data_IF_414457137146
#
_entry.id   IF_414457137146
#
_cell.length_a   1.000
_cell.length_b   1.000
_cell.length_c   1.000
_cell.angle_alpha   90.00
_cell.angle_beta   90.00
_cell.angle_gamma   90.00
#
_symmetry.space_group_name_H-M   'P 1'
#
loop_
_entity.id
_entity.type
_entity.pdbx_description
1 polymer ?
#
# COMPACT_ATOMS: atom_id res chain seq x y z
N UNK A 1 29.27 -23.52 3.66
CA UNK A 1 29.39 -23.68 5.22
C UNK A 1 29.44 -22.71 6.27
N UNK A 2 29.10 -21.62 5.53
CA UNK A 2 28.80 -20.82 6.63
C UNK A 2 27.32 -20.42 6.25
N UNK A 3 26.90 -20.02 5.01
CA UNK A 3 25.36 -20.25 4.53
C UNK A 3 24.83 -21.84 4.94
N UNK A 4 23.98 -21.75 5.88
CA UNK A 4 23.44 -22.72 6.71
C UNK A 4 23.62 -23.48 7.41
N UNK A 5 24.87 -22.70 8.31
CA UNK A 5 25.53 -22.52 9.66
C UNK A 5 24.48 -22.92 10.47
N UNK A 6 24.58 -23.72 11.42
CA UNK A 6 24.00 -23.57 12.58
C UNK A 6 24.34 -24.36 14.19
N UNK A 7 24.20 -23.30 14.88
CA UNK A 7 24.94 -23.55 16.37
C UNK A 7 24.10 -23.91 17.17
N UNK A 8 24.69 -25.08 18.28
CA UNK A 8 24.41 -25.73 19.16
C UNK A 8 24.59 -25.06 20.65
N UNK A 9 23.75 -24.49 21.10
CA UNK A 9 24.31 -23.78 22.55
C UNK A 9 23.28 -24.48 23.63
N UNK A 10 23.66 -23.64 24.63
CA UNK A 10 22.59 -23.31 25.54
C UNK A 10 22.55 -22.27 26.69
N UNK A 11 21.65 -21.60 27.07
CA UNK A 11 21.31 -20.12 27.54
C UNK A 11 21.05 -20.33 29.15
N UNK A 12 22.03 -19.05 29.69
CA UNK A 12 21.54 -19.14 31.11
C UNK A 12 21.04 -17.57 30.89
N UNK A 13 20.16 -17.23 31.51
CA UNK A 13 19.03 -15.91 31.55
C UNK A 13 18.95 -15.54 32.74
N UNK A 14 19.73 -14.24 32.78
CA UNK A 14 19.55 -13.39 34.24
C UNK A 14 18.06 -12.48 33.84
N UNK A 15 16.83 -12.80 34.71
CA UNK A 15 16.23 -11.94 34.01
C UNK A 15 16.01 -10.49 34.67
N UNK A 16 15.57 -9.91 34.00
CA UNK A 16 15.45 -8.09 34.60
C UNK A 16 14.90 -8.21 35.66
N UNK A 17 13.62 -9.08 35.53
CA UNK A 17 12.50 -9.06 36.63
C UNK A 17 12.97 -9.69 38.15
N UNK A 18 13.86 -9.62 38.14
CA UNK A 18 14.53 -10.54 39.28
C UNK A 18 14.73 -8.97 40.16
N UNK A 19 15.37 -7.99 38.89
CA UNK A 19 15.32 -6.29 39.78
C UNK A 19 13.97 -5.31 39.99
N UNK A 20 13.09 -6.25 40.07
CA UNK A 20 11.90 -5.52 39.92
C UNK A 20 11.60 -4.36 41.19
N UNK A 21 12.37 -5.04 42.17
CA UNK A 21 12.30 -3.85 43.36
C UNK A 21 13.11 -2.50 43.84
N UNK A 22 14.19 -2.09 43.07
CA UNK A 22 14.62 -1.78 43.23
C UNK A 22 14.52 -0.20 43.51
N UNK A 23 14.66 0.13 44.56
CA UNK A 23 14.66 1.78 44.96
C UNK A 23 15.14 2.63 44.30
N UNK A 24 14.60 3.36 44.29
CA UNK A 24 15.39 5.08 43.35
C UNK A 24 15.33 5.90 44.44
N UNK A 25 16.71 6.51 44.82
CA UNK A 25 16.86 7.20 46.11
C UNK A 25 16.39 8.86 45.23
N UNK A 26 15.88 9.55 46.74
CA UNK A 26 15.18 10.81 45.90
C UNK A 26 16.41 12.10 45.36
N UNK A 27 17.12 12.05 45.19
CA UNK A 27 18.59 12.53 44.95
C UNK A 27 18.45 11.87 42.85
N UNK A 28 18.54 10.84 43.31
CA UNK A 28 18.48 10.35 41.45
C UNK A 28 17.40 11.05 40.77
N UNK A 29 16.46 11.13 41.49
CA UNK A 29 15.02 11.22 40.86
C UNK A 29 15.23 12.44 40.64
N UNK A 30 15.63 13.69 41.25
CA UNK A 30 15.85 14.74 41.37
C UNK A 30 16.78 15.26 40.15
N UNK A 31 17.70 14.43 39.83
CA UNK A 31 19.04 14.75 39.10
C UNK A 31 18.49 14.52 37.71
N UNK A 32 17.92 13.44 37.42
CA UNK A 32 17.05 12.95 36.21
C UNK A 32 16.14 13.80 35.94
N UNK A 33 15.15 14.71 36.76
CA UNK A 33 14.48 15.55 36.41
C UNK A 33 15.18 16.68 35.90
N UNK A 34 15.86 17.26 36.98
CA UNK A 34 16.98 18.31 36.55
C UNK A 34 17.50 18.19 34.63
N UNK A 35 18.26 17.00 34.36
CA UNK A 35 18.53 16.41 33.89
C UNK A 35 17.76 16.59 32.25
N UNK A 36 16.38 16.28 32.26
CA UNK A 36 15.67 15.54 31.44
C UNK A 36 14.47 17.08 31.08
N UNK A 37 14.61 18.18 31.50
CA UNK A 37 13.30 19.29 32.45
C UNK A 37 12.15 18.64 30.41
N UNK A 38 12.81 18.54 29.61
CA UNK A 38 12.14 18.66 28.28
C UNK A 38 11.27 17.40 27.71
N UNK A 39 11.80 16.24 28.77
CA UNK A 39 10.72 15.01 28.81
C UNK A 39 9.70 15.15 29.43
N UNK A 40 9.41 16.16 30.71
CA UNK A 40 8.56 16.57 31.81
C UNK A 40 7.88 17.80 31.28
N UNK A 41 6.90 17.66 30.35
CA UNK A 41 6.07 18.93 29.91
C UNK A 41 4.68 18.72 29.87
N UNK A 42 4.04 18.94 29.94
CA UNK A 42 2.51 19.25 29.58
C UNK A 42 2.58 19.62 28.25
N UNK A 43 2.52 19.06 26.75
CA UNK A 43 2.53 19.54 25.70
C UNK A 43 1.49 20.30 25.99
N UNK A 44 1.97 21.89 24.63
CA UNK A 44 0.75 22.65 24.36
C UNK A 44 -0.50 21.75 23.40
N UNK A 45 -1.92 22.44 23.85
CA UNK A 45 -2.84 21.77 23.89
C UNK A 45 -3.92 22.44 23.10
N UNK A 46 -4.87 22.67 22.01
CA UNK A 46 -5.71 23.32 21.53
C UNK A 46 -7.48 22.83 21.60
N UNK A 47 -8.15 23.48 21.81
CA UNK A 47 -9.35 23.11 20.69
C UNK A 47 -9.71 24.05 19.92
N UNK A 48 -10.13 23.70 18.75
CA UNK A 48 -10.43 24.01 17.49
C UNK A 48 -11.82 24.12 17.39
N UNK A 49 -12.62 25.65 16.76
CA UNK A 49 -13.90 25.98 16.38
C UNK A 49 -13.48 25.62 15.15
N UNK A 50 -14.58 25.06 14.08
CA UNK A 50 -14.12 24.65 12.54
C UNK A 50 -15.32 24.48 12.12
N UNK A 51 -15.92 24.99 10.65
CA UNK A 51 -16.48 24.86 10.02
C UNK A 51 -16.36 23.68 8.58
N UNK A 52 -16.82 22.88 8.21
CA UNK A 52 -16.39 22.44 7.03
C UNK A 52 -17.45 22.15 6.00
N UNK A 53 -16.91 21.93 4.92
CA UNK A 53 -17.58 22.12 3.67
C UNK A 53 -17.26 20.77 3.22
N UNK A 54 -18.78 19.89 3.21
CA UNK A 54 -18.24 18.35 2.57
C UNK A 54 -19.33 18.34 1.09
N UNK A 55 -18.47 17.46 0.33
CA UNK A 55 -19.22 17.15 -1.29
C UNK A 55 -20.37 16.95 -1.06
N UNK A 56 -19.90 15.33 -0.13
CA UNK A 56 -21.42 14.47 -0.09
C UNK A 56 -22.48 14.69 0.95
N UNK A 57 -22.10 15.90 1.88
CA UNK A 57 -23.54 16.02 2.71
C UNK A 57 -24.12 17.88 1.42
N UNK A 58 -23.70 17.86 0.64
CA UNK A 58 -24.15 19.15 -0.36
C UNK A 58 -24.89 17.99 -1.05
N UNK A 59 -24.05 17.09 -1.87
CA UNK A 59 -24.88 15.79 -2.35
C UNK A 59 -26.08 15.51 -2.53
N UNK A 60 -26.15 15.12 -0.62
CA UNK A 60 -27.23 14.40 0.06
C UNK A 60 -28.69 15.17 -0.20
N UNK A 61 -28.21 16.86 -0.30
CA UNK A 61 -29.10 18.08 -0.22
C UNK A 61 -29.36 18.32 -1.25
N UNK A 62 -28.91 17.98 -2.47
CA UNK A 62 -29.78 18.04 -3.62
C UNK A 62 -31.00 17.53 -4.20
N UNK A 63 -31.98 18.23 -4.29
CA UNK A 63 -33.09 17.41 -5.21
C UNK A 63 -33.31 17.83 -6.23
N UNK A 64 -33.26 16.40 -7.22
CA UNK A 64 -32.71 16.94 -8.49
C UNK A 64 -34.89 15.89 -9.08
N UNK A 65 -34.62 17.34 -10.02
CA UNK A 65 -36.24 17.38 -10.42
C UNK A 65 -36.68 16.53 -11.99
N UNK A 66 -37.13 15.45 -11.58
CA UNK A 66 -37.41 14.95 -13.01
C UNK A 66 -37.98 15.39 -14.27
N UNK A 67 -38.49 16.46 -14.04
CA UNK A 67 -38.63 17.19 -15.03
C UNK A 67 -37.69 17.97 -15.99
N UNK A 68 -36.74 18.21 -14.79
CA UNK A 68 -35.32 18.60 -15.87
C UNK A 68 -34.79 17.39 -16.37
N UNK A 69 -34.07 16.24 -15.25
CA UNK A 69 -33.80 15.23 -15.68
C UNK A 69 -34.23 14.90 -17.72
N UNK A 70 -35.89 14.87 -17.55
CA UNK A 70 -36.49 14.89 -18.84
C UNK A 70 -35.97 15.08 -20.04
N UNK A 71 -36.21 16.83 -19.38
CA UNK A 71 -35.82 18.03 -20.70
C UNK A 71 -34.17 17.53 -21.09
N UNK A 72 -33.26 17.10 -19.77
CA UNK A 72 -31.91 16.51 -20.06
C UNK A 72 -31.79 15.67 -21.40
N UNK A 73 -33.16 14.27 -20.51
CA UNK A 73 -32.71 13.18 -21.77
C UNK A 73 -32.53 13.20 -23.08
N UNK A 74 -33.84 14.67 -23.34
CA UNK A 74 -34.57 14.83 -24.61
C UNK A 74 -33.52 15.41 -25.27
N UNK A 75 -32.46 15.96 -25.00
CA UNK A 75 -31.62 17.12 -25.23
C UNK A 75 -30.29 16.25 -25.75
N UNK A 76 -30.49 15.21 -24.80
CA UNK A 76 -28.91 13.98 -24.88
C UNK A 76 -29.30 12.62 -25.36
N UNK A 77 -30.19 12.82 -26.22
CA UNK A 77 -30.90 11.78 -26.74
C UNK A 77 -30.03 10.55 -28.03
N UNK A 78 -29.73 11.51 -28.62
CA UNK A 78 -28.11 10.49 -29.35
C UNK A 78 -27.29 10.01 -28.66
N UNK A 79 -26.53 10.61 -27.42
CA UNK A 79 -25.96 9.93 -26.73
C UNK A 79 -26.34 8.87 -25.93
N UNK A 80 -27.04 8.62 -25.51
CA UNK A 80 -28.27 7.45 -25.48
C UNK A 80 -28.51 5.93 -26.02
N UNK A 81 -28.03 7.14 -27.16
CA UNK A 81 -28.55 5.45 -28.70
C UNK A 81 -27.42 4.76 -28.97
N UNK A 82 -27.79 3.44 -28.89
CA UNK A 82 -26.57 2.04 -29.04
C UNK A 82 -27.03 1.94 -30.39
N UNK A 83 -25.43 1.99 -30.89
CA UNK A 83 -25.88 1.30 -32.53
C UNK A 83 -25.84 0.03 -32.57
N UNK A 84 -26.77 -0.49 -33.72
CA UNK A 84 -27.21 -1.78 -34.28
C UNK A 84 -25.51 -2.19 -34.61
N UNK A 85 -25.50 -3.76 -33.58
CA UNK A 85 -24.40 -4.38 -34.32
C UNK A 85 -24.93 -5.90 -34.73
N UNK A 86 -24.41 -6.21 -35.43
CA UNK A 86 -24.66 -7.83 -35.65
C UNK A 86 -23.12 -8.83 -35.57
N UNK A 87 -23.37 -10.01 -34.80
CA UNK A 87 -22.41 -10.73 -34.41
C UNK A 87 -22.63 -11.86 -35.90
N UNK A 88 -21.46 -11.62 -36.24
CA UNK A 88 -21.45 -12.45 -37.75
C UNK A 88 -20.17 -13.59 -37.65
N UNK A 89 -20.21 -14.18 -38.48
CA UNK A 89 -19.26 -15.77 -38.61
C UNK A 89 -19.27 -15.20 -40.53
N UNK A 90 -17.50 -15.65 -40.66
CA UNK A 90 -17.00 -15.62 -42.12
C UNK A 90 -16.04 -16.73 -42.05
N UNK A 91 -16.18 -17.42 -43.49
CA UNK A 91 -15.27 -18.19 -43.93
C UNK A 91 -14.48 -17.74 -45.36
N UNK A 92 -13.07 -17.02 -45.12
CA UNK A 92 -12.22 -16.33 -45.79
C UNK A 92 -11.24 -17.45 -46.68
N UNK A 93 -11.72 -17.12 -47.71
CA UNK A 93 -10.62 -17.40 -48.94
C UNK A 93 -9.66 -16.69 -49.41
N UNK A 94 -8.22 -16.77 -49.04
CA UNK A 94 -7.59 -15.23 -49.61
C UNK A 94 -7.18 -14.91 -51.02
N UNK A 95 -7.35 -14.04 -51.34
CA UNK A 95 -7.03 -13.79 -52.68
C UNK A 95 -6.65 -12.55 -52.58
N UNK A 96 -5.11 -11.99 -53.69
CA UNK A 96 -4.61 -10.77 -53.91
C UNK A 96 -5.55 -10.12 -54.40
N UNK A 97 -5.98 -8.45 -54.07
CA UNK A 97 -6.80 -7.50 -55.44
C UNK A 97 -6.26 -7.78 -56.70
N UNK A 98 -5.11 -7.86 -56.76
CA UNK A 98 -4.30 -8.83 -58.55
C UNK A 98 -4.59 -9.58 -58.76
N UNK A 99 -5.69 -11.15 -58.30
CA UNK A 99 -5.59 -12.13 -58.84
C UNK A 99 -6.59 -12.13 -60.08
N UNK A 100 -5.87 -12.87 -60.88
CA UNK A 100 -6.35 -13.29 -62.15
C UNK A 100 -7.82 -13.99 -61.90
N UNK A 101 -8.71 -14.01 -63.24
CA UNK A 101 -10.31 -14.49 -63.45
C UNK A 101 -10.08 -16.01 -63.31
N UNK A 102 -9.34 -16.80 -62.91
CA UNK A 102 -9.43 -17.98 -63.15
C UNK A 102 -9.03 -18.13 -61.69
N UNK A 103 -8.43 -17.25 -60.83
CA UNK A 103 -8.06 -17.93 -59.49
C UNK A 103 -9.24 -17.53 -58.34
N UNK A 104 -10.22 -16.34 -59.02
CA UNK A 104 -10.96 -15.69 -58.67
C UNK A 104 -12.71 -16.89 -58.76
N UNK A 105 -12.54 -17.05 -59.99
CA UNK A 105 -13.40 -18.20 -60.13
C UNK A 105 -13.57 -19.27 -59.50
N UNK A 106 -12.35 -19.70 -59.28
CA UNK A 106 -11.88 -21.28 -58.55
C UNK A 106 -12.27 -21.10 -56.97
N UNK A 107 -11.82 -19.69 -56.11
CA UNK A 107 -12.43 -19.56 -54.82
C UNK A 107 -14.02 -19.18 -55.11
N UNK A 108 -14.58 -18.82 -55.97
CA UNK A 108 -16.34 -18.55 -55.80
C UNK A 108 -16.94 -20.03 -56.19
N UNK A 109 -16.37 -21.03 -56.78
CA UNK A 109 -16.83 -22.23 -57.14
C UNK A 109 -16.36 -23.07 -55.72
N UNK A 110 -15.25 -22.68 -55.02
CA UNK A 110 -15.03 -23.61 -53.80
C UNK A 110 -16.10 -22.90 -52.64
N UNK A 111 -16.19 -21.72 -52.51
CA UNK A 111 -17.88 -21.16 -51.36
C UNK A 111 -19.21 -21.69 -51.89
N UNK A 112 -19.65 -21.47 -53.36
CA UNK A 112 -20.74 -22.22 -53.37
C UNK A 112 -20.72 -23.89 -53.35
N UNK A 113 -19.47 -24.55 -53.32
CA UNK A 113 -19.59 -25.87 -53.04
C UNK A 113 -19.76 -26.00 -51.49
N UNK A 114 -19.40 -25.28 -50.48
CA UNK A 114 -19.43 -25.12 -49.14
C UNK A 114 -20.97 -24.50 -48.97
N UNK A 115 -21.36 -23.59 -49.33
CA UNK A 115 -22.94 -23.39 -49.76
C UNK A 115 -23.71 -24.33 -49.85
N UNK A 116 -23.70 -25.08 -51.16
CA UNK A 116 -24.01 -26.69 -51.14
C UNK A 116 -24.15 -27.51 -50.05
N UNK A 117 -22.67 -27.63 -49.14
CA UNK A 117 -22.70 -28.17 -47.91
C UNK A 117 -23.84 -28.12 -46.98
N UNK A 118 -23.94 -26.66 -46.39
CA UNK A 118 -24.61 -26.10 -45.67
C UNK A 118 -25.92 -26.63 -45.84
N UNK A 119 -26.34 -26.18 -46.79
CA UNK A 119 -27.37 -26.80 -47.51
C UNK A 119 -28.18 -28.15 -47.43
N UNK A 120 -26.83 -29.19 -47.05
CA UNK A 120 -27.08 -30.49 -46.76
C UNK A 120 -26.45 -30.84 -45.43
N UNK A 121 -26.72 -29.65 -44.72
CA UNK A 121 -26.71 -29.96 -43.33
C UNK A 121 -25.35 -30.11 -42.61
N UNK A 122 -24.34 -29.71 -42.98
CA UNK A 122 -23.05 -29.43 -42.33
C UNK A 122 -23.01 -28.22 -41.56
N UNK A 123 -22.41 -28.19 -40.73
CA UNK A 123 -22.29 -27.04 -40.02
C UNK A 123 -21.49 -25.60 -40.18
N UNK A 124 -21.58 -24.38 -40.31
CA UNK A 124 -21.20 -23.16 -40.34
C UNK A 124 -19.73 -23.67 -39.66
N UNK A 125 -19.51 -23.47 -38.59
CA UNK A 125 -18.33 -23.34 -37.91
C UNK A 125 -17.55 -24.29 -38.20
N UNK A 126 -17.92 -26.02 -38.54
CA UNK A 126 -16.91 -27.19 -39.01
C UNK A 126 -16.35 -26.38 -40.35
N UNK A 127 -17.33 -25.87 -41.33
CA UNK A 127 -16.35 -25.96 -42.71
C UNK A 127 -15.69 -24.44 -42.34
N UNK A 128 -16.00 -23.34 -41.43
CA UNK A 128 -15.20 -22.49 -40.92
C UNK A 128 -13.53 -22.92 -40.51
N UNK A 129 -13.75 -23.76 -39.74
CA UNK A 129 -12.40 -24.71 -38.93
C UNK A 129 -12.04 -24.96 -39.76
N UNK A 130 -12.67 -25.38 -40.95
CA UNK A 130 -10.99 -26.51 -41.97
C UNK A 130 -11.26 -25.93 -42.77
N UNK A 131 -11.92 -24.79 -43.22
CA UNK A 131 -11.41 -24.16 -44.59
C UNK A 131 -11.43 -22.80 -44.80
N UNK A 132 -11.75 -21.78 -43.37
CA UNK A 132 -11.54 -20.87 -43.26
C UNK A 132 -9.47 -20.07 -43.35
N UNK A 133 -9.05 -19.60 -44.20
CA UNK A 133 -8.09 -19.01 -44.08
C UNK A 133 -7.57 -17.85 -43.41
N UNK A 134 -8.86 -17.12 -42.77
CA UNK A 134 -8.46 -16.27 -41.18
C UNK A 134 -7.86 -17.38 -40.24
N UNK A 135 -6.81 -17.02 -39.73
CA UNK A 135 -6.24 -18.05 -38.61
C UNK A 135 -7.08 -17.29 -37.05
N UNK A 136 -7.65 -16.40 -36.85
CA UNK A 136 -8.35 -15.60 -36.22
C UNK A 136 -9.47 -15.87 -35.57
N UNK A 137 -10.14 -15.92 -36.39
CA UNK A 137 -11.75 -16.74 -36.63
C UNK A 137 -12.03 -17.88 -36.77
N UNK A 138 -10.72 -18.57 -37.77
CA UNK A 138 -11.69 -20.19 -38.20
C UNK A 138 -11.70 -20.71 -36.70
N UNK A 139 -10.60 -20.59 -35.94
CA UNK A 139 -10.50 -21.63 -34.80
C UNK A 139 -11.68 -21.64 -33.91
N UNK A 140 -12.41 -20.49 -34.00
CA UNK A 140 -13.62 -19.88 -33.18
C UNK A 140 -15.05 -20.73 -34.46
N UNK A 141 -14.65 -21.12 -35.78
CA UNK A 141 -16.06 -21.48 -36.07
C UNK A 141 -16.20 -20.53 -37.28
N UNK A 142 -15.42 -19.68 -37.56
CA UNK A 142 -15.31 -17.93 -38.23
C UNK A 142 -15.97 -16.96 -37.51
N UNK A 143 -16.11 -16.80 -36.12
CA UNK A 143 -16.53 -15.98 -35.24
C UNK A 143 -15.85 -14.82 -35.51
N UNK A 144 -16.78 -13.44 -35.82
CA UNK A 144 -16.05 -12.45 -35.60
C UNK A 144 -16.46 -11.22 -34.60
N UNK A 145 -17.18 -11.85 -33.55
CA UNK A 145 -18.15 -11.10 -32.52
C UNK A 145 -18.98 -10.11 -33.51
N UNK A 146 -19.64 -9.01 -32.04
CA UNK A 146 -20.11 -8.14 -32.63
C UNK A 146 -19.57 -6.96 -33.49
N UNK A 147 -20.39 -6.69 -34.68
CA UNK A 147 -19.61 -6.19 -35.70
C UNK A 147 -20.59 -4.77 -35.81
N UNK A 148 -20.21 -3.43 -35.62
CA UNK A 148 -20.50 -2.32 -35.83
C UNK A 148 -20.23 -1.52 -37.46
N UNK A 149 -21.07 -0.98 -37.30
CA UNK A 149 -21.01 -0.06 -39.35
C UNK A 149 -19.56 0.96 -39.18
N UNK A 150 -18.87 0.57 -40.40
CA UNK A 150 -17.35 1.53 -40.25
C UNK A 150 -17.06 0.92 -39.49
N UNK A 151 -16.07 -0.24 -39.09
CA UNK A 151 -15.52 -0.97 -38.69
C UNK A 151 -14.73 -2.16 -40.02
N UNK A 152 -15.40 -2.54 -40.50
CA UNK A 152 -14.99 -3.57 -41.62
C UNK A 152 -14.85 -3.28 -43.43
N UNK A 153 -14.39 -3.90 -43.85
CA UNK A 153 -14.14 -3.60 -45.39
C UNK A 153 -15.77 -3.35 -45.74
N UNK A 154 -16.01 -2.37 -46.81
CA UNK A 154 -17.39 -1.57 -46.79
C UNK A 154 -18.26 -3.02 -47.72
N UNK A 155 -17.54 -3.33 -48.76
CA UNK A 155 -18.27 -5.15 -49.13
C UNK A 155 -18.71 -5.93 -48.13
N UNK A 156 -17.87 -6.63 -46.78
CA UNK A 156 -18.30 -7.16 -46.22
C UNK A 156 -19.04 -6.67 -45.41
N UNK A 157 -19.26 -5.30 -45.05
CA UNK A 157 -20.04 -4.88 -44.17
C UNK A 157 -21.22 -4.54 -44.83
N UNK A 158 -21.33 -4.25 -45.67
CA UNK A 158 -23.01 -4.23 -46.83
C UNK A 158 -23.55 -5.42 -46.74
N UNK A 159 -22.35 -6.43 -46.72
CA UNK A 159 -23.01 -7.71 -46.68
C UNK A 159 -23.65 -8.54 -45.28
N UNK A 160 -22.67 -8.32 -44.24
CA UNK A 160 -23.54 -8.19 -43.15
C UNK A 160 -25.05 -7.68 -42.66
N UNK A 161 -24.36 -6.46 -43.01
CA UNK A 161 -25.74 -5.39 -42.42
C UNK A 161 -27.27 -5.76 -43.79
N UNK A 162 -27.20 -6.57 -44.90
CA UNK A 162 -28.11 -6.86 -45.42
C UNK A 162 -29.30 -8.44 -44.99
N UNK A 163 -27.79 -9.13 -44.56
CA UNK A 163 -28.90 -10.28 -44.27
C UNK A 163 -29.42 -10.60 -43.17
N UNK A 164 -30.24 -11.09 -42.39
CA UNK A 164 -31.26 -11.97 -41.63
C UNK A 164 -30.16 -12.60 -40.83
N UNK A 165 -30.52 -13.25 -39.59
CA UNK A 165 -30.37 -13.92 -38.21
C UNK A 165 -30.43 -15.37 -38.81
N UNK A 166 -29.48 -15.85 -39.03
CA UNK A 166 -29.00 -17.46 -39.28
C UNK A 166 -28.71 -17.41 -40.88
N UNK A 167 -28.99 -16.40 -41.71
CA UNK A 167 -28.74 -16.23 -43.02
C UNK A 167 -26.83 -16.15 -43.50
N UNK A 168 -26.66 -16.69 -44.78
CA UNK A 168 -25.49 -16.96 -45.31
C UNK A 168 -25.30 -16.25 -46.54
N UNK A 169 -24.61 -15.87 -46.75
CA UNK A 169 -24.57 -15.11 -48.07
C UNK A 169 -24.00 -15.59 -49.48
N UNK A 170 -24.18 -15.10 -50.00
CA UNK A 170 -22.78 -15.40 -51.64
C UNK A 170 -21.84 -14.96 -51.43
N UNK A 171 -21.03 -15.56 -51.98
CA UNK A 171 -19.38 -15.04 -52.11
C UNK A 171 -19.28 -13.47 -52.25
N UNK A 172 -18.66 -13.19 -51.37
CA UNK A 172 -18.33 -11.51 -51.22
C UNK A 172 -16.97 -11.05 -51.11
N UNK A 173 -16.89 -10.14 -52.02
CA UNK A 173 -15.22 -10.31 -52.90
C UNK A 173 -14.81 -8.57 -51.78
N UNK A 174 -13.98 -8.80 -50.95
CA UNK A 174 -13.19 -8.14 -50.42
C UNK A 174 -11.49 -7.53 -50.87
N UNK A 175 -10.95 -6.72 -50.30
CA UNK A 175 -9.66 -6.36 -50.36
C UNK A 175 -8.93 -7.61 -49.80
N UNK A 176 -9.11 -8.59 -49.28
CA UNK A 176 -8.60 -9.70 -48.37
C UNK A 176 -9.01 -11.26 -48.61
N UNK A 177 -10.02 -10.99 -50.30
CA UNK A 177 -10.27 -12.05 -51.04
C UNK A 177 -11.87 -12.18 -51.02
N UNK A 178 -12.32 -13.37 -50.88
CA UNK A 178 -13.59 -14.29 -51.14
C UNK A 178 -14.34 -14.37 -49.75
N UNK A 179 -15.55 -13.82 -49.12
CA UNK A 179 -15.80 -14.44 -47.65
C UNK A 179 -17.13 -15.03 -47.77
N UNK A 180 -17.81 -15.99 -47.08
CA UNK A 180 -18.70 -16.44 -47.27
C UNK A 180 -18.98 -15.94 -45.77
N UNK A 181 -20.51 -15.40 -45.63
CA UNK A 181 -20.51 -14.36 -44.14
C UNK A 181 -21.76 -15.06 -43.63
N UNK A 182 -22.36 -15.25 -42.54
CA UNK A 182 -23.30 -15.54 -41.94
C UNK A 182 -23.40 -14.76 -40.43
N UNK A 183 -24.75 -13.77 -40.43
CA UNK A 183 -24.92 -13.57 -39.37
C UNK A 183 -25.55 -14.26 -38.20
N UNK A 184 -25.03 -14.37 -36.99
CA UNK A 184 -25.46 -15.16 -36.16
C UNK A 184 -26.62 -14.57 -35.02
N UNK A 185 -26.36 -13.06 -34.70
CA UNK A 185 -27.42 -12.05 -34.14
C UNK A 185 -27.36 -10.80 -34.42
N UNK A 186 -28.88 -10.36 -34.53
CA UNK A 186 -29.29 -8.82 -34.53
C UNK A 186 -29.16 -8.02 -33.57
N UNK A 187 -28.21 -7.34 -32.71
CA UNK A 187 -28.34 -6.30 -32.03
C UNK A 187 -28.78 -5.05 -32.58
N UNK A 188 -30.35 -4.99 -32.52
CA UNK A 188 -30.73 -3.17 -33.14
C UNK A 188 -30.48 -2.04 -32.58
N UNK A 189 -30.10 -1.16 -32.97
CA UNK A 189 -29.96 0.15 -32.43
C UNK A 189 -30.97 -0.14 -31.65
N UNK A 190 -31.12 0.82 -29.92
CA UNK A 190 -31.79 0.56 -28.91
C UNK A 190 -31.40 2.14 -28.39
N UNK A 191 -32.53 2.58 -28.00
CA UNK A 191 -32.76 3.95 -27.67
C UNK A 191 -33.53 3.58 -26.27
N UNK A 192 -32.14 3.65 -25.44
CA UNK A 192 -33.06 3.17 -23.67
C UNK A 192 -34.00 4.70 -23.36
N UNK A 193 -35.03 3.70 -22.71
CA UNK A 193 -36.24 4.48 -22.20
C UNK A 193 -35.48 5.76 -21.34
N UNK A 194 -36.46 6.99 -20.90
CA UNK A 194 -36.09 7.90 -19.55
C UNK A 194 -36.11 6.98 -18.62
N UNK A 195 -36.64 5.97 -17.91
CA UNK A 195 -36.27 5.18 -16.85
C UNK A 195 -35.22 4.47 -16.97
N UNK A 196 -35.07 3.67 -17.73
CA UNK A 196 -33.73 2.79 -18.30
C UNK A 196 -32.76 3.55 -17.77
N UNK A 197 -32.33 5.14 -17.69
CA UNK A 197 -31.08 5.65 -17.95
C UNK A 197 -31.60 6.73 -16.61
N UNK A 198 -32.74 7.02 -16.21
CA UNK A 198 -33.13 8.33 -15.03
C UNK A 198 -32.21 8.11 -13.88
N UNK A 199 -31.73 6.67 -13.44
CA UNK A 199 -31.26 6.94 -11.85
C UNK A 199 -29.84 7.31 -12.35
N UNK A 200 -28.83 6.75 -13.36
CA UNK A 200 -27.55 6.86 -13.92
C UNK A 200 -27.57 8.38 -13.80
N UNK A 201 -28.90 8.90 -14.36
CA UNK A 201 -28.40 10.61 -15.44
C UNK A 201 -28.67 11.71 -14.29
N UNK A 202 -29.64 10.74 -12.52
CA UNK A 202 -29.82 11.72 -11.23
C UNK A 202 -28.38 11.56 -10.95
N UNK A 203 -27.75 10.36 -10.44
CA UNK A 203 -26.48 10.67 -9.49
C UNK A 203 -25.55 10.99 -10.43
N UNK A 204 -25.45 11.08 -11.78
CA UNK A 204 -24.60 12.10 -12.74
C UNK A 204 -24.94 13.82 -12.45
N UNK A 205 -26.04 14.06 -12.40
CA UNK A 205 -26.47 15.62 -12.68
C UNK A 205 -26.42 16.20 -10.86
N UNK A 206 -26.07 14.97 -9.45
CA UNK A 206 -26.31 15.49 -8.43
C UNK A 206 -24.74 15.48 -8.23
N UNK A 207 -23.79 14.91 -8.98
CA UNK A 207 -22.42 14.72 -8.86
C UNK A 207 -22.30 15.95 -8.89
N UNK A 208 -22.43 16.31 -10.45
CA UNK A 208 -21.94 17.34 -11.51
C UNK A 208 -22.58 18.34 -10.54
N UNK A 209 -23.63 18.99 -10.16
CA UNK A 209 -24.28 20.25 -9.26
C UNK A 209 -23.80 20.46 -8.03
N UNK A 210 -23.34 18.97 -7.24
CA UNK A 210 -22.69 18.90 -6.19
C UNK A 210 -21.17 19.33 -5.80
N UNK A 211 -20.44 18.82 -7.21
CA UNK A 211 -19.39 20.15 -7.51
C UNK A 211 -18.88 21.28 -7.24
N UNK A 212 -20.16 21.84 -8.63
CA UNK A 212 -20.48 23.13 -8.70
C UNK A 212 -20.72 24.04 -7.56
N UNK A 213 -21.38 23.34 -6.62
CA UNK A 213 -21.83 23.95 -5.23
C UNK A 213 -20.93 23.67 -4.11
N UNK A 214 -19.77 23.05 -4.19
CA UNK A 214 -18.93 22.72 -3.19
C UNK A 214 -17.66 23.47 -3.72
N UNK A 215 -17.73 23.94 -4.80
CA UNK A 215 -16.25 25.08 -5.06
C UNK A 215 -16.93 26.01 -4.80
N UNK A 216 -18.54 26.65 -5.24
CA UNK A 216 -18.73 27.85 -4.89
C UNK A 216 -18.81 28.39 -3.13
N UNK A 217 -19.40 27.46 -2.17
CA UNK A 217 -19.39 27.54 -1.00
C UNK A 217 -17.72 27.21 -0.38
N UNK A 218 -16.59 27.07 -0.99
CA UNK A 218 -15.60 26.79 -0.77
C UNK A 218 -14.71 28.13 -0.84
N UNK A 219 -14.77 28.94 -2.07
CA UNK A 219 -15.02 30.30 -2.07
C UNK A 219 -15.33 31.39 -1.64
N UNK A 220 -16.64 31.07 -1.22
CA UNK A 220 -17.43 32.12 -0.09
C UNK A 220 -16.41 31.57 1.05
N UNK A 221 -16.39 30.47 1.65
CA UNK A 221 -15.91 30.04 3.02
C UNK A 221 -14.78 30.85 3.06
N UNK A 222 -13.76 30.76 2.50
CA UNK A 222 -11.93 31.39 1.93
C UNK A 222 -12.60 33.02 1.95
N UNK A 223 -12.90 33.44 1.15
CA UNK A 223 -13.16 35.27 1.34
C UNK A 223 -13.57 35.49 2.50
N UNK A 224 -15.04 34.93 3.35
CA UNK A 224 -16.06 35.44 4.51
C UNK A 224 -14.45 35.18 5.77
N UNK A 225 -13.89 34.00 5.39
CA UNK A 225 -13.31 33.40 6.46
C UNK A 225 -11.75 34.49 7.02
N UNK A 226 -11.40 35.57 5.56
CA UNK A 226 -10.16 36.10 5.37
C UNK A 226 -10.64 37.93 5.66
N UNK A 227 -11.97 38.05 5.06
CA UNK A 227 -12.44 39.27 5.82
C UNK A 227 -13.38 39.76 7.35
N UNK A 228 -13.42 38.17 8.24
CA UNK A 228 -14.02 38.37 8.99
C UNK A 228 -12.96 37.21 9.80
N UNK A 229 -11.43 37.55 10.54
CA UNK A 229 -10.74 37.24 10.79
C UNK A 229 -10.92 36.71 11.69
N UNK A 230 -11.79 37.19 13.06
CA UNK A 230 -12.09 37.47 14.55
C UNK A 230 -13.31 36.30 14.86
N UNK A 231 -13.91 35.88 14.16
CA UNK A 231 -15.09 34.99 13.61
C UNK A 231 -15.83 34.25 12.54
N UNK A 232 -15.93 32.90 12.79
CA UNK A 232 -16.38 31.90 11.93
C UNK A 232 -18.55 32.26 11.32
N UNK A 233 -18.86 33.66 12.70
CA UNK A 233 -20.39 33.44 12.31
C UNK A 233 -21.23 33.87 10.97
N UNK A 234 -19.60 34.64 10.12
CA UNK A 234 -20.03 35.13 8.94
C UNK A 234 -20.06 33.69 7.96
N UNK A 235 -19.37 33.02 8.04
CA UNK A 235 -19.09 31.77 7.39
C UNK A 235 -20.23 30.69 7.58
N UNK A 236 -20.54 30.70 8.96
CA UNK A 236 -21.77 29.53 9.43
C UNK A 236 -22.96 30.09 8.63
N UNK A 237 -23.09 31.59 8.28
CA UNK A 237 -24.40 32.08 8.20
C UNK A 237 -24.43 32.19 6.57
N UNK A 238 -23.21 31.87 6.36
CA UNK A 238 -23.88 32.54 4.41
C UNK A 238 -23.73 31.06 3.97
N UNK A 239 -23.29 30.11 4.49
CA UNK A 239 -23.16 28.87 4.20
C UNK A 239 -24.47 28.21 4.54
N UNK A 240 -24.98 28.24 5.86
CA UNK A 240 -26.03 27.93 6.39
C UNK A 240 -25.37 26.56 7.66
N UNK A 241 -24.41 26.68 8.13
CA UNK A 241 -23.43 25.55 8.35
C UNK A 241 -23.40 25.56 9.77
N UNK A 242 -23.24 24.60 11.08
CA UNK A 242 -22.94 24.76 12.46
C UNK A 242 -21.57 24.50 12.62
N UNK A 243 -20.54 25.64 13.66
CA UNK A 243 -19.42 25.16 13.50
C UNK A 243 -19.51 24.50 14.38
N UNK A 244 -18.61 23.35 14.57
CA UNK A 244 -18.08 22.06 15.77
C UNK A 244 -16.94 22.29 15.89
N UNK A 245 -17.02 21.81 17.09
CA UNK A 245 -15.94 21.60 18.17
C UNK A 245 -15.18 20.58 18.32
N UNK A 246 -13.83 20.90 18.46
CA UNK A 246 -12.85 19.50 18.87
C UNK A 246 -13.36 19.07 19.84
N UNK A 247 -12.18 17.86 20.24
CA UNK A 247 -11.95 18.17 21.48
C UNK A 247 -10.09 18.42 21.48
N UNK A 248 -9.50 18.03 23.00
CA UNK A 248 -8.25 18.32 22.52
C UNK A 248 -7.25 18.03 22.56
N UNK A 249 -6.68 18.88 21.27
CA UNK A 249 -5.38 18.46 20.26
C UNK A 249 -4.08 18.70 20.70
N UNK A 250 -3.18 18.20 20.06
CA UNK A 250 -1.23 18.60 20.61
C UNK A 250 -0.51 17.79 19.61
N UNK A 251 0.37 18.58 18.76
CA UNK A 251 1.17 17.83 17.63
C UNK A 251 2.01 16.83 18.69
N UNK A 252 2.16 17.17 19.66
CA UNK A 252 3.11 15.79 20.42
C UNK A 252 2.04 14.37 21.08
N UNK A 253 0.64 14.76 20.75
CA UNK A 253 0.19 13.28 21.22
C UNK A 253 -0.23 12.35 20.76
N UNK A 254 0.05 11.00 21.10
CA UNK A 254 0.08 9.91 20.36
C UNK A 254 -0.91 9.72 19.78
N UNK A 255 -2.07 9.96 19.88
CA UNK A 255 -3.70 9.25 19.79
C UNK A 255 -4.44 10.53 20.15
N UNK A 256 -4.28 11.85 18.98
CA UNK A 256 -5.32 12.82 18.52
C UNK A 256 -6.64 11.81 17.57
N UNK A 257 -7.60 12.33 18.12
CA UNK A 257 -8.85 11.95 17.42
C UNK A 257 -9.29 12.56 16.54
N UNK A 258 -10.22 12.04 16.07
CA UNK A 258 -11.56 13.23 14.74
C UNK A 258 -10.84 14.10 13.70
N UNK A 259 -10.67 15.22 14.17
CA UNK A 259 -10.11 15.97 13.13
C UNK A 259 -8.77 16.68 13.09
N UNK A 260 -8.23 16.45 14.80
CA UNK A 260 -7.05 15.88 15.45
C UNK A 260 -5.89 15.61 15.03
N UNK A 261 -6.53 14.26 14.20
CA UNK A 261 -5.76 13.33 13.54
C UNK A 261 -4.86 13.47 12.05
N UNK A 262 -5.73 14.76 11.58
CA UNK A 262 -5.24 15.07 10.35
C UNK A 262 -3.72 16.32 10.28
N UNK A 263 -3.00 15.63 9.61
CA UNK A 263 -1.54 16.59 9.82
C UNK A 263 -1.64 18.00 9.32
N UNK A 264 -2.77 18.09 8.67
CA UNK A 264 -2.78 19.57 7.84
C UNK A 264 -3.39 20.23 9.03
N UNK A 265 -4.08 20.33 9.65
CA UNK A 265 -4.91 20.73 10.65
C UNK A 265 -4.13 20.89 11.86
N UNK A 266 -3.25 19.87 12.30
CA UNK A 266 -1.97 20.34 13.46
C UNK A 266 -1.41 21.32 12.94
N UNK A 267 -0.99 21.70 11.82
CA UNK A 267 0.14 22.07 11.41
C UNK A 267 -0.20 23.73 11.45
N UNK A 268 -1.62 23.89 11.19
CA UNK A 268 -2.22 25.28 11.36
C UNK A 268 -3.10 25.92 12.37
N UNK A 269 -3.37 24.59 13.11
CA UNK A 269 -3.63 24.92 14.15
C UNK A 269 -2.91 25.24 15.48
N UNK A 270 -1.96 25.44 15.50
CA UNK A 270 -0.66 25.92 16.22
C UNK A 270 0.27 26.67 15.43
N UNK A 271 0.07 27.26 14.37
CA UNK A 271 0.68 27.93 13.59
C UNK A 271 0.29 29.97 14.58
N UNK A 272 1.39 30.59 13.83
CA UNK A 272 1.13 31.90 14.64
C UNK A 272 0.03 32.77 14.41
N UNK A 273 -0.65 32.89 13.04
CA UNK A 273 -1.74 33.46 12.61
C UNK A 273 -3.14 33.14 13.29
N UNK A 274 -3.03 31.56 13.63
CA UNK A 274 -4.59 30.88 14.27
C UNK A 274 -4.10 30.43 15.88
N UNK A 275 -2.61 30.69 16.13
CA UNK A 275 -2.63 30.55 17.78
C UNK A 275 -2.31 31.98 18.45
N UNK A 276 -1.80 32.85 18.11
CA UNK A 276 -1.28 33.76 18.40
C UNK A 276 -2.00 35.30 18.49
N UNK A 277 -2.64 35.11 17.44
CA UNK A 277 -3.53 36.39 16.35
C UNK A 277 -4.86 35.77 16.99
N UNK A 278 -4.92 34.58 16.96
CA UNK A 278 -6.57 34.25 17.44
C UNK A 278 -7.67 34.20 15.95
N UNK A 279 -6.93 34.41 14.60
CA UNK A 279 -7.94 34.45 12.91
C UNK A 279 -7.98 32.77 12.78
N UNK A 280 -8.62 33.24 12.30
CA UNK A 280 -9.30 32.04 11.50
C UNK A 280 -8.47 31.81 10.26
N UNK A 281 -8.20 30.62 10.31
CA UNK A 281 -7.05 29.81 8.90
C UNK A 281 -7.60 29.73 7.74
N UNK A 282 -6.98 29.60 6.53
CA UNK A 282 -7.22 29.75 5.32
C UNK A 282 -7.94 28.35 5.09
N UNK A 283 -8.79 27.75 3.90
CA UNK A 283 -9.30 26.89 4.03
C UNK A 283 -7.89 25.68 3.56
N UNK A 284 -8.52 24.08 4.35
CA UNK A 284 -7.84 23.84 4.71
C UNK A 284 -8.56 22.34 3.93
N UNK A 285 -7.43 21.50 3.43
CA UNK A 285 -8.38 20.63 2.33
C UNK A 285 -7.87 19.34 3.24
N UNK A 286 -9.15 18.43 3.63
CA UNK A 286 -8.98 17.08 4.35
C UNK A 286 -8.76 16.31 3.70
N UNK A 287 -9.27 16.20 2.57
CA UNK A 287 -9.53 15.01 1.24
C UNK A 287 -10.52 15.53 0.12
N UNK A 288 -10.29 15.15 -1.12
CA UNK A 288 -10.67 15.75 -1.91
C UNK A 288 -12.37 15.88 -2.28
N UNK A 289 -12.98 15.60 -1.02
CA UNK A 289 -14.44 16.17 -0.83
C UNK A 289 -14.40 17.17 -0.01
N UNK A 290 -13.97 17.31 0.97
CA UNK A 290 -13.64 17.91 2.40
C UNK A 290 -13.17 19.05 2.74
N UNK A 291 -13.20 20.21 2.68
CA UNK A 291 -12.85 21.67 3.18
C UNK A 291 -13.37 21.88 4.07
N UNK A 292 -11.84 22.64 5.67
CA UNK A 292 -12.42 23.39 6.31
C UNK A 292 -11.60 24.46 6.92
N UNK A 293 -12.39 25.45 7.36
CA UNK A 293 -11.92 26.83 8.16
C UNK A 293 -11.80 26.15 9.49
N UNK A 294 -10.62 26.85 10.33
CA UNK A 294 -10.70 26.72 11.73
C UNK A 294 -10.11 27.78 12.52
N UNK A 295 -10.31 28.02 13.75
CA UNK A 295 -10.06 29.17 15.10
C UNK A 295 -9.71 28.17 15.86
N UNK A 296 -8.82 28.68 16.75
CA UNK A 296 -8.60 28.39 17.92
C UNK A 296 -10.03 28.80 19.11
N UNK A 297 -10.51 27.70 19.63
CA UNK A 297 -11.46 27.90 20.66
C UNK A 297 -10.74 28.20 22.24
N UNK A 298 -9.96 27.56 22.64
CA UNK A 298 -9.63 27.48 23.66
C UNK A 298 -8.27 27.18 23.38
N UNK A 299 -7.14 27.39 23.99
CA UNK A 299 -5.72 26.92 24.36
C UNK A 299 -4.97 27.19 25.78
N UNK A 300 -4.18 25.81 25.76
CA UNK A 300 -3.26 25.15 26.63
C UNK A 300 -1.60 25.27 26.56
N UNK A 301 -1.24 26.55 26.84
CA UNK A 301 0.34 26.68 26.90
C UNK A 301 0.75 25.53 27.38
N UNK A 302 2.00 25.38 26.56
CA UNK A 302 3.15 24.28 27.30
C UNK A 302 3.64 24.74 28.66
N UNK A 303 3.65 23.94 29.50
CA UNK A 303 4.03 24.67 30.88
C UNK A 303 4.64 23.36 31.31
N UNK A 304 5.75 23.33 31.72
CA UNK A 304 6.65 22.09 32.96
C UNK A 304 5.96 21.60 34.20
N UNK A 305 6.21 20.28 33.59
CA UNK A 305 5.06 19.14 34.82
C UNK A 305 6.07 19.58 36.03
N UNK A 306 5.31 19.53 36.95
CA UNK A 306 6.43 19.78 38.44
C UNK A 306 6.76 18.42 39.05
N UNK A 307 7.95 18.17 39.40
CA UNK A 307 8.50 16.91 39.78
C UNK A 307 7.82 16.34 40.50
N UNK A 308 7.07 16.52 41.68
CA UNK A 308 5.85 15.65 42.05
C UNK A 308 4.93 15.16 40.91
N UNK A 309 4.54 15.44 39.98
CA UNK A 309 3.68 14.93 39.19
C UNK A 309 3.92 13.95 38.12
N UNK A 310 5.64 14.62 38.32
CA UNK A 310 6.59 13.83 37.39
C UNK A 310 7.46 12.03 37.91
N UNK A 311 6.97 12.58 39.06
CA UNK A 311 8.27 12.12 40.09
C UNK A 311 7.61 10.21 39.79
N UNK A 312 6.64 9.78 39.67
CA UNK A 312 5.96 7.86 39.50
C UNK A 312 6.41 7.74 37.98
N UNK A 313 6.95 8.38 37.10
CA UNK A 313 6.94 8.56 35.71
C UNK A 313 8.41 8.13 35.66
N UNK A 314 9.44 9.01 36.81
CA UNK A 314 11.06 9.04 36.79
C UNK A 314 11.37 7.67 37.65
N UNK A 315 10.12 7.43 38.39
CA UNK A 315 10.94 6.97 39.50
C UNK A 315 11.01 5.00 38.46
N UNK A 316 10.13 4.93 37.65
CA UNK A 316 9.68 3.90 36.46
C UNK A 316 10.88 3.47 35.74
N UNK A 317 11.18 4.92 35.49
CA UNK A 317 12.41 4.94 34.12
C UNK A 317 13.33 4.49 35.23
N UNK A 318 14.42 5.36 35.84
CA UNK A 318 15.18 4.51 36.55
C UNK A 318 15.37 3.32 37.40
N UNK A 319 14.23 3.03 37.88
CA UNK A 319 13.99 1.66 38.31
C UNK A 319 14.26 0.49 37.17
N UNK A 320 14.03 0.39 35.94
CA UNK A 320 14.04 0.55 34.82
C UNK A 320 15.48 0.16 34.29
N UNK A 321 16.11 1.19 34.47
CA UNK A 321 17.43 1.73 34.42
C UNK A 321 18.49 0.87 35.04
N UNK A 322 18.09 1.08 36.32
CA UNK A 322 18.96 0.29 37.06
C UNK A 322 18.97 -1.43 37.24
N UNK A 323 17.38 -1.54 37.13
CA UNK A 323 17.12 -3.13 37.01
C UNK A 323 17.91 -3.61 36.11
N UNK A 324 18.00 -3.26 34.62
CA UNK A 324 18.84 -3.63 33.35
C UNK A 324 20.35 -3.64 33.56
N UNK A 325 21.07 -2.37 34.21
CA UNK A 325 22.24 -2.48 34.52
C UNK A 325 22.47 -3.56 35.89
N UNK A 326 21.70 -4.63 36.78
CA UNK A 326 21.89 -4.83 37.71
C UNK A 326 21.71 -6.82 37.27
N UNK A 327 20.97 -7.33 36.18
CA UNK A 327 21.20 -7.90 35.39
C UNK A 327 22.10 -8.08 34.51
N UNK A 328 22.89 -6.89 33.93
CA UNK A 328 24.07 -6.80 32.96
C UNK A 328 25.15 -7.02 34.23
N UNK A 329 25.38 -6.83 34.87
CA UNK A 329 26.55 -6.72 36.01
C UNK A 329 26.56 -8.10 36.48
N UNK A 330 25.41 -8.90 37.06
CA UNK A 330 24.96 -9.95 37.15
C UNK A 330 25.42 -11.08 36.58
N UNK A 331 24.74 -11.13 35.48
CA UNK A 331 24.99 -11.85 33.77
C UNK A 331 26.83 -11.93 33.64
N UNK A 332 27.34 -10.55 33.51
CA UNK A 332 28.76 -10.43 33.04
C UNK A 332 29.56 -11.08 34.70
N UNK A 333 28.95 -11.03 35.78
CA UNK A 333 30.01 -11.84 37.16
C UNK A 333 29.65 -13.31 36.57
N UNK A 334 28.66 -14.02 36.17
CA UNK A 334 28.23 -15.40 36.01
C UNK A 334 29.08 -15.77 35.10
N UNK A 335 29.24 -15.52 33.66
CA UNK A 335 30.14 -15.69 32.77
C UNK A 335 31.62 -15.45 32.70
N UNK A 336 31.97 -14.50 33.82
CA UNK A 336 33.52 -14.19 34.04
C UNK A 336 33.80 -15.81 34.64
N UNK A 337 32.88 -16.20 35.42
CA UNK A 337 33.24 -17.59 36.81
C UNK A 337 33.30 -18.67 35.54
N UNK A 338 32.42 -18.91 34.75
CA UNK A 338 32.59 -20.13 33.64
C UNK A 338 33.87 -19.86 32.10
N UNK A 339 33.73 -18.89 32.03
CA UNK A 339 35.46 -18.51 31.34
C UNK A 339 36.56 -18.70 32.02
N UNK A 340 36.63 -18.42 33.58
CA UNK A 340 37.33 -18.82 34.56
C UNK A 340 37.66 -20.28 34.72
N UNK A 341 37.07 -21.43 34.24
CA UNK A 341 36.66 -22.66 33.67
C UNK A 341 35.28 -23.54 35.01
N UNK A 342 35.25 -22.23 36.19
CA UNK A 342 34.04 -22.73 36.94
C UNK A 342 33.01 -23.69 36.03
N UNK A 343 32.43 -25.06 36.92
CA UNK A 343 31.63 -26.08 36.62
C UNK A 343 29.82 -24.98 36.54
N UNK A 344 29.55 -25.20 35.13
CA UNK A 344 28.32 -24.47 34.65
C UNK A 344 27.47 -24.75 35.52
N UNK A 345 27.22 -25.98 36.24
CA UNK A 345 26.05 -26.43 37.43
C UNK A 345 26.14 -25.99 38.25
N UNK A 346 27.11 -25.62 38.67
CA UNK A 346 27.47 -25.17 40.07
C UNK A 346 27.60 -23.17 39.95
N UNK A 347 27.98 -22.68 38.95
CA UNK A 347 27.27 -21.61 38.78
C UNK A 347 25.75 -21.27 38.82
N UNK A 348 25.17 -22.30 38.23
CA UNK A 348 23.64 -21.91 37.95
C UNK A 348 23.03 -22.18 39.42
N UNK A 349 23.64 -22.77 39.94
CA UNK A 349 23.18 -23.34 41.40
C UNK A 349 23.14 -22.42 42.33
N UNK A 350 24.33 -21.64 42.04
CA UNK A 350 24.52 -20.43 43.22
C UNK A 350 24.05 -19.47 42.81
N UNK A 351 23.38 -19.03 41.51
CA UNK A 351 22.86 -18.09 40.89
C UNK A 351 21.47 -18.46 41.41
N UNK A 352 20.66 -19.69 41.48
CA UNK A 352 19.43 -19.91 41.30
C UNK A 352 18.77 -19.65 40.07
N UNK A 353 19.30 -20.21 39.38
CA UNK A 353 19.31 -20.02 37.69
C UNK A 353 19.70 -21.18 37.01
N UNK A 354 18.34 -21.42 36.39
CA UNK A 354 18.82 -22.98 35.57
C UNK A 354 19.24 -22.76 33.86
N UNK A 355 20.04 -23.49 33.32
CA UNK A 355 20.38 -23.64 31.74
C UNK A 355 19.45 -23.96 31.15
N UNK A 356 18.97 -23.21 29.86
CA UNK A 356 18.19 -23.62 29.33
C UNK A 356 18.39 -25.17 28.48
N UNK A 357 17.68 -26.10 27.86
CA UNK A 357 17.71 -26.93 27.06
C UNK A 357 18.65 -26.76 25.64
N UNK A 358 19.69 -28.17 25.24
CA UNK A 358 19.94 -27.74 23.97
C UNK A 358 18.94 -27.44 23.08
N UNK A 359 19.55 -26.23 22.48
CA UNK A 359 18.91 -25.61 21.12
C UNK A 359 19.90 -25.62 20.08
N UNK A 360 19.34 -25.23 19.19
CA UNK A 360 20.16 -25.13 17.53
C UNK A 360 19.59 -23.73 17.18
N UNK A 361 20.02 -23.44 16.96
CA UNK A 361 20.24 -21.80 15.99
C UNK A 361 20.71 -21.68 14.91
N UNK A 362 20.37 -21.42 14.11
CA UNK A 362 20.42 -20.35 12.26
C UNK A 362 19.95 -18.87 12.74
N UNK A 363 21.34 -18.29 11.56
CA UNK A 363 21.47 -17.42 11.60
C UNK A 363 19.89 -16.40 11.40
N UNK A 364 18.75 -16.42 11.27
CA UNK A 364 17.80 -16.23 10.90
C UNK A 364 16.66 -16.97 11.51
N UNK A 365 16.88 -17.47 12.72
CA UNK A 365 16.32 -18.75 13.38
C UNK A 365 15.01 -17.06 13.85
N UNK A 366 13.63 -17.52 13.91
CA UNK A 366 12.77 -17.05 14.35
C UNK A 366 12.38 -16.66 15.69
N UNK A 367 11.86 -15.37 15.70
CA UNK A 367 11.17 -15.81 17.39
C UNK A 367 13.09 -15.57 18.59
N UNK A 368 14.38 -15.35 17.45
CA UNK A 368 15.22 -15.18 18.98
C UNK A 368 15.69 -13.50 18.52
N UNK A 369 16.15 -13.04 20.13
CA UNK A 369 16.87 -11.93 20.24
C UNK A 369 17.86 -11.34 19.01
N UNK A 370 17.92 -10.11 18.60
CA UNK A 370 18.84 -10.10 17.53
C UNK A 370 20.22 -10.35 17.72
N UNK A 371 20.40 -9.36 19.51
CA UNK A 371 21.59 -9.24 19.99
C UNK A 371 22.21 -10.45 20.44
N UNK A 372 21.45 -11.52 20.50
CA UNK A 372 21.55 -13.02 21.03
C UNK A 372 22.52 -13.59 19.75
N UNK A 373 21.61 -13.91 18.59
CA UNK A 373 21.60 -13.79 17.28
C UNK A 373 23.10 -13.92 16.82
N UNK A 374 23.77 -12.42 17.17
CA UNK A 374 25.03 -11.46 16.69
C UNK A 374 25.67 -12.11 17.19
N UNK A 375 25.30 -12.55 18.31
CA UNK A 375 26.90 -12.71 19.64
C UNK A 375 27.08 -14.47 19.85
N UNK A 376 26.30 -14.86 19.54
CA UNK A 376 26.17 -16.54 19.43
C UNK A 376 26.91 -16.77 17.31
N UNK A 377 26.92 -15.70 16.77
CA UNK A 377 27.21 -16.10 15.34
C UNK A 377 29.11 -15.88 15.39
N UNK A 378 29.29 -14.40 15.98
CA UNK A 378 30.53 -14.45 16.68
C UNK A 378 31.77 -15.01 17.67
N UNK A 379 30.98 -16.09 18.15
CA UNK A 379 31.87 -17.03 19.26
C UNK A 379 32.40 -17.80 17.87
N UNK A 380 33.66 -18.46 18.66
CA UNK A 380 34.70 -19.12 17.99
C UNK A 380 34.17 -20.31 17.69
N UNK A 381 34.71 -21.50 17.47
CA UNK A 381 34.36 -22.84 17.33
C UNK A 381 34.92 -23.60 18.56
N UNK A 382 34.46 -24.03 19.42
CA UNK A 382 34.15 -25.22 20.42
C UNK A 382 35.58 -26.08 20.04
N UNK A 383 36.54 -26.79 20.84
CA UNK A 383 37.44 -27.75 20.54
C UNK A 383 36.26 -28.85 21.48
N UNK A 384 36.92 -30.12 20.75
CA UNK A 384 35.73 -31.01 20.79
C UNK A 384 36.12 -31.20 22.59
N UNK A 385 34.60 -31.42 23.27
CA UNK A 385 34.16 -31.87 24.34
C UNK A 385 34.26 -30.41 25.41
N UNK A 386 34.78 -29.03 24.27
CA UNK A 386 34.75 -28.24 25.36
C UNK A 386 33.42 -27.41 25.11
N UNK A 387 33.25 -26.42 26.09
CA UNK A 387 32.25 -25.49 25.30
C UNK A 387 33.15 -23.80 25.67
N UNK A 388 32.57 -23.10 24.93
CA UNK A 388 32.70 -21.17 25.02
C UNK A 388 31.73 -20.79 25.53
N UNK A 389 32.19 -19.94 26.02
CA UNK A 389 30.95 -19.18 26.66
C UNK A 389 30.99 -17.64 26.58
N UNK A 390 29.87 -16.64 25.99
CA UNK A 390 30.13 -15.51 25.72
C UNK A 390 28.58 -14.94 26.39
N UNK A 391 28.30 -13.37 26.33
CA UNK A 391 27.04 -13.14 27.25
C UNK A 391 26.89 -11.75 26.46
N UNK A 392 25.65 -11.77 26.15
CA UNK A 392 24.90 -10.52 25.82
C UNK A 392 23.46 -10.10 27.05
N UNK A 393 23.34 -8.67 26.45
CA UNK A 393 21.98 -7.84 27.03
C UNK A 393 21.24 -7.43 25.84
N UNK A 394 19.98 -7.85 25.99
CA UNK A 394 18.76 -8.22 25.28
C UNK A 394 18.27 -6.96 25.46
N UNK A 395 17.51 -6.35 24.27
CA UNK A 395 16.54 -5.21 24.05
C UNK A 395 15.26 -5.12 25.88
N UNK A 396 15.34 -6.75 25.77
CA UNK A 396 14.16 -6.54 27.40
C UNK A 396 14.93 -6.07 28.42
N UNK A 397 15.95 -6.25 28.14
CA UNK A 397 17.15 -6.49 29.31
C UNK A 397 17.75 -7.05 30.27
N UNK A 398 17.06 -8.52 30.13
CA UNK A 398 17.70 -9.55 30.67
C UNK A 398 19.15 -9.90 30.04
N UNK A 399 19.86 -10.70 31.24
CA UNK A 399 21.47 -10.81 30.19
C UNK A 399 21.10 -12.44 29.98
N UNK A 400 21.90 -12.35 28.73
CA UNK A 400 21.94 -13.75 28.37
C UNK A 400 23.75 -14.08 28.19
N UNK A 401 23.76 -15.47 29.35
CA UNK A 401 24.81 -15.92 29.54
C UNK A 401 24.75 -17.53 27.90
N UNK A 402 25.48 -17.31 27.43
CA UNK A 402 25.45 -18.70 26.19
C UNK A 402 26.66 -19.65 26.58
N UNK A 403 26.53 -20.69 26.29
CA UNK A 403 27.51 -22.06 26.52
C UNK A 403 26.98 -22.31 24.98
N UNK A 404 28.15 -22.36 23.89
CA UNK A 404 28.43 -22.90 22.47
C UNK A 404 29.02 -23.93 23.30
N UNK A 405 28.47 -24.97 22.73
CA UNK A 405 28.66 -26.46 22.97
C UNK A 405 29.80 -26.57 21.52
N UNK A 406 28.68 -26.46 19.60
CA UNK A 406 28.58 -26.80 18.49
C UNK A 406 28.65 -25.72 17.62
N UNK A 407 29.45 -25.92 16.30
CA UNK A 407 28.97 -25.41 15.46
C UNK A 407 29.47 -26.32 14.64
N UNK A 408 27.97 -26.49 13.70
CA UNK A 408 27.07 -27.43 12.95
C UNK A 408 27.57 -26.62 11.51
N UNK A 409 28.63 -27.01 10.78
CA UNK A 409 28.95 -26.48 9.23
C UNK A 409 27.79 -26.70 8.73
N UNK A 410 27.03 -25.42 8.01
CA UNK A 410 26.18 -25.69 6.53
C UNK A 410 26.38 -26.41 5.54
N UNK A 411 26.12 -27.05 4.54
CA UNK A 411 26.19 -27.85 4.09
C UNK A 411 25.15 -28.02 2.88
N UNK A 412 25.30 -27.32 1.49
CA UNK A 412 24.39 -27.46 0.08
C UNK A 412 24.70 -28.36 -0.07
N UNK A 413 23.59 -29.13 -0.28
CA UNK A 413 23.95 -30.57 -1.00
C UNK A 413 24.52 -30.63 -2.73
N UNK A 414 24.99 -31.11 -3.21
CA UNK A 414 25.28 -31.11 -4.79
C UNK A 414 23.44 -31.28 -5.83
N UNK A 415 22.39 -31.58 -5.04
CA UNK A 415 21.26 -32.69 -5.44
C UNK A 415 20.31 -31.14 -5.29
N UNK A 416 20.62 -29.89 -4.90
CA UNK A 416 19.60 -29.23 -3.97
C UNK A 416 19.70 -27.67 -4.81
N UNK A 417 19.14 -28.03 -6.32
CA UNK A 417 19.52 -26.88 -7.28
C UNK A 417 18.62 -25.33 -6.48
N UNK A 418 17.98 -25.09 -6.24
CA UNK A 418 16.94 -24.43 -5.26
C UNK A 418 18.49 -23.43 -4.45
N UNK A 419 18.60 -23.97 -3.30
CA UNK A 419 20.02 -23.58 -2.27
C UNK A 419 21.01 -23.34 -3.15
N UNK A 420 21.71 -23.89 -4.31
CA UNK A 420 22.36 -23.51 -5.09
C UNK A 420 22.50 -22.07 -5.98
N UNK A 421 21.22 -21.85 -6.38
CA UNK A 421 20.52 -20.84 -7.14
C UNK A 421 20.54 -19.23 -5.96
N UNK A 422 19.90 -19.82 -4.98
CA UNK A 422 19.50 -18.62 -3.60
C UNK A 422 21.30 -18.28 -3.41
N UNK A 423 22.17 -19.06 -3.20
CA UNK A 423 23.46 -19.39 -2.46
C UNK A 423 24.57 -18.55 -3.62
N UNK A 424 24.08 -18.72 -4.68
CA UNK A 424 25.01 -18.07 -5.91
C UNK A 424 24.60 -16.52 -5.89
N UNK A 425 23.17 -16.32 -6.05
CA UNK A 425 22.95 -14.77 -5.67
C UNK A 425 22.95 -14.21 -4.70
N UNK A 426 22.96 -14.46 -3.82
CA UNK A 426 23.84 -13.71 -2.48
C UNK A 426 25.08 -13.89 -2.55
N UNK A 427 26.22 -14.44 -3.02
CA UNK A 427 27.35 -14.10 -3.10
C UNK A 427 27.51 -13.05 -4.07
N UNK A 428 26.98 -13.03 -5.43
CA UNK A 428 26.85 -11.81 -6.59
C UNK A 428 26.52 -10.65 -5.67
N UNK A 429 25.41 -10.38 -5.25
CA UNK A 429 24.79 -9.49 -4.18
C UNK A 429 25.67 -8.63 -2.90
N UNK A 430 26.38 -9.65 -2.66
CA UNK A 430 27.30 -9.99 -1.33
C UNK A 430 29.00 -9.13 -2.15
N UNK A 431 29.52 -9.27 -3.41
CA UNK A 431 30.39 -9.39 -4.03
C UNK A 431 30.18 -7.73 -5.17
N UNK A 432 28.78 -7.55 -5.54
CA UNK A 432 28.29 -6.24 -5.62
C UNK A 432 28.41 -5.37 -4.58
N UNK A 433 28.15 -5.42 -3.53
CA UNK A 433 28.37 -4.81 -2.55
C UNK A 433 29.34 -4.48 -1.96
N UNK A 434 30.44 -5.10 -1.51
CA UNK A 434 31.47 -5.21 -1.00
C UNK A 434 32.24 -4.03 -2.65
N UNK A 435 31.46 -4.23 -4.09
CA UNK A 435 32.59 -3.55 -4.85
C UNK A 435 32.28 -2.33 -4.30
N UNK A 436 31.19 -1.84 -4.62
CA UNK A 436 30.15 -0.82 -3.98
C UNK A 436 30.73 -0.12 -3.25
N UNK A 437 31.06 -0.61 -2.00
CA UNK A 437 31.22 -0.17 -0.72
C UNK A 437 32.75 0.41 -0.78
N UNK A 438 33.89 -0.34 -1.69
CA UNK A 438 35.32 -0.27 -2.04
C UNK A 438 35.40 1.05 -3.20
N UNK A 439 34.60 1.12 -3.89
CA UNK A 439 34.22 2.17 -4.81
C UNK A 439 34.17 3.64 -3.36
N UNK A 440 32.72 3.32 -3.13
CA UNK A 440 32.36 4.50 -2.61
C UNK A 440 33.51 4.90 -1.08
N UNK A 441 34.33 3.97 -0.82
CA UNK A 441 35.21 4.39 0.48
C UNK A 441 36.40 5.22 -0.43
N UNK A 442 36.65 4.64 -1.36
CA UNK A 442 37.84 5.23 -2.34
C UNK A 442 37.59 6.54 -2.77
N UNK A 443 36.21 6.65 -3.34
CA UNK A 443 35.85 8.02 -3.49
C UNK A 443 35.97 8.92 -2.41
N UNK A 444 35.19 8.75 -1.06
CA UNK A 444 35.29 9.28 -0.22
C UNK A 444 37.08 9.61 0.72
N UNK A 445 38.06 8.64 0.34
CA UNK A 445 39.52 9.20 0.49
C UNK A 445 40.01 9.85 -0.82
N UNK A 446 39.84 9.94 -1.85
CA UNK A 446 40.08 10.83 -2.79
C UNK A 446 39.50 12.09 -2.87
N UNK A 447 38.56 12.25 -2.41
CA UNK A 447 37.59 13.63 -2.02
C UNK A 447 38.32 14.27 -0.77
N UNK A 448 38.69 15.75 -0.83
CA UNK A 448 38.97 16.85 -0.27
C UNK A 448 37.62 17.08 0.07
N UNK A 449 36.69 16.27 1.62
CA UNK A 449 35.84 16.96 2.38
C UNK A 449 36.21 17.12 3.29
N UNK A 450 35.87 18.86 3.75
CA UNK A 450 35.89 19.26 5.08
C UNK A 450 34.27 18.62 5.76
N UNK A 451 34.35 18.49 6.31
CA UNK A 451 32.82 17.63 7.35
C UNK A 451 32.92 18.65 8.21
N UNK A 452 32.12 19.65 8.44
CA UNK A 452 31.67 20.56 9.38
C UNK A 452 30.98 20.46 10.43
N UNK A 453 31.32 19.66 11.59
CA UNK A 453 30.63 18.69 12.47
C UNK A 453 29.75 19.69 13.31
N UNK A 454 29.80 21.34 13.68
CA UNK A 454 29.03 22.24 13.88
C UNK A 454 27.83 22.33 13.51
N UNK A 455 27.09 21.49 11.85
CA UNK A 455 26.12 21.86 11.18
C UNK A 455 25.19 21.22 11.24
N UNK A 456 25.37 19.50 12.16
CA UNK A 456 25.17 18.13 12.12
C UNK A 456 24.78 18.16 13.70
#
# INVERSE_FOLDING_TARGET
RLQGQKRTLETLTVPVTRFGDVQVDDAAVRAHYEANQVDYVFPEQVKIKYIEVSRDAIAAGINVDDEELRAAYEQRKADFRTAEQREASHILLTLDDAADDAAVAAARERLQEFKSQLDSGVSFDELAREYSEDPGSARQGGSLGAISRGVMDPAFEDAVFELAVGEVSGPVRSAFGLHLIKVDAINASKLPSFDEVSGKMRAEYQKDKAEQEFVDRVDIMATLAFENPDSLDAVADALGLIPSLSDWISPMAAANSGIGGNPAVLAVAFNADVLQDGYNSEPIELDSSRVIVLRVAEHRPSRQQPLEEARERIERVLAAKEARKLAGDTGRALLEQLQNGEDKQSVAARAELDWSGEAEFARNSPNADPGLLSTVFRMPRPLPGQMVFSGTQTAGGDFVVVALRKVVDGSISGDDKEQQTAARRNLEADAGRASYDAVVQTLRDNADVEIFRENL
#
